data_IF_286715724742
#
_entry.id   IF_286715724742
#
_cell.length_a   1.000
_cell.length_b   1.000
_cell.length_c   1.000
_cell.angle_alpha   90.00
_cell.angle_beta   90.00
_cell.angle_gamma   90.00
#
_symmetry.space_group_name_H-M   'P 1'
#
loop_
_entity.id
_entity.type
_entity.pdbx_description
1 polymer ?
#
# COMPACT_ATOMS: atom_id res chain seq x y z
N UNK A 1 6.15 10.74 8.45
CA UNK A 1 6.36 12.93 8.87
C UNK A 1 5.00 12.62 9.75
N UNK A 2 4.42 13.84 9.74
CA UNK A 2 2.93 14.28 10.34
C UNK A 2 2.39 14.92 8.95
N UNK A 3 2.87 15.52 8.33
CA UNK A 3 2.27 15.41 6.62
C UNK A 3 1.80 14.20 5.93
N UNK A 4 2.71 12.55 6.21
CA UNK A 4 2.14 11.63 5.62
C UNK A 4 0.84 10.94 6.49
N UNK A 5 0.30 11.60 7.75
CA UNK A 5 -0.79 10.58 8.22
C UNK A 5 -2.22 10.89 7.35
N UNK A 6 -2.43 12.31 6.88
CA UNK A 6 -3.81 12.12 6.22
C UNK A 6 -3.40 11.44 5.16
N UNK A 7 -2.42 10.84 4.36
CA UNK A 7 -3.00 9.96 3.33
C UNK A 7 -2.56 8.37 3.54
N UNK A 8 -2.62 7.85 5.05
CA UNK A 8 -2.80 6.58 5.61
C UNK A 8 -4.24 6.38 6.06
N UNK A 9 -4.55 7.81 6.40
CA UNK A 9 -5.90 7.67 7.16
C UNK A 9 -7.05 7.78 5.97
N UNK A 10 -7.35 8.56 4.67
CA UNK A 10 -7.36 8.62 3.55
C UNK A 10 -7.48 7.02 3.04
N UNK A 11 -6.56 6.56 3.08
CA UNK A 11 -6.41 4.98 1.95
C UNK A 11 -6.90 3.95 2.89
N UNK A 12 -6.82 4.23 4.60
CA UNK A 12 -7.75 3.45 5.67
C UNK A 12 -9.36 3.45 5.31
N UNK A 13 -9.87 4.73 5.15
CA UNK A 13 -10.61 5.35 5.33
C UNK A 13 -11.77 4.66 3.91
N UNK A 14 -10.88 5.00 2.87
CA UNK A 14 -11.28 4.51 1.44
C UNK A 14 -11.31 3.19 1.27
N UNK A 15 -10.65 2.07 2.49
CA UNK A 15 -10.56 0.63 2.31
C UNK A 15 -9.83 0.27 0.85
N UNK A 16 -8.83 1.03 0.71
CA UNK A 16 -8.23 0.67 -0.73
C UNK A 16 -7.58 -0.62 -0.41
N UNK A 17 -7.40 -1.54 -1.26
CA UNK A 17 -6.30 -2.95 -1.48
C UNK A 17 -5.14 -2.51 -0.67
N UNK A 18 -4.67 -1.25 -1.84
CA UNK A 18 -3.15 -0.87 -1.74
C UNK A 18 -2.73 0.57 -1.46
N UNK A 19 -1.97 1.11 -0.83
CA UNK A 19 -1.31 2.48 -1.27
C UNK A 19 -0.26 1.94 -1.75
N UNK A 20 -0.02 2.62 -3.41
CA UNK A 20 1.13 2.70 -4.23
C UNK A 20 2.08 3.85 -4.21
N UNK A 21 2.83 4.12 -3.40
CA UNK A 21 4.00 5.23 -3.49
C UNK A 21 5.42 5.06 -3.86
N UNK A 22 6.05 6.30 -4.37
CA UNK A 22 7.41 6.09 -4.16
C UNK A 22 8.45 7.01 -3.46
N UNK A 23 7.41 7.21 -1.94
CA UNK A 23 8.20 7.72 -0.97
C UNK A 23 8.46 6.71 -0.19
N UNK A 24 9.60 6.18 -0.21
CA UNK A 24 10.48 5.03 0.50
C UNK A 24 10.56 5.31 2.03
N UNK A 25 11.27 6.04 2.39
CA UNK A 25 11.65 7.04 3.70
C UNK A 25 10.49 6.51 4.51
N UNK A 26 9.25 7.14 4.31
CA UNK A 26 8.19 7.64 5.47
C UNK A 26 6.87 6.62 4.99
N UNK A 27 7.14 5.50 4.21
CA UNK A 27 6.07 4.40 3.80
C UNK A 27 6.49 3.21 3.70
N UNK A 28 7.76 3.27 3.19
CA UNK A 28 8.05 2.11 2.32
C UNK A 28 9.40 1.13 3.04
N UNK A 29 9.75 1.89 3.88
CA UNK A 29 11.32 1.41 4.13
C UNK A 29 11.00 0.94 5.97
N UNK A 30 9.84 1.37 6.20
CA UNK A 30 9.97 1.30 8.11
C UNK A 30 8.26 0.05 8.00
N UNK A 31 8.99 -1.22 7.86
CA UNK A 31 7.32 -1.63 8.04
C UNK A 31 6.20 -1.73 9.07
N UNK A 32 6.17 -1.14 10.02
CA UNK A 32 5.71 -1.45 11.08
C UNK A 32 4.96 0.02 10.31
N UNK A 33 4.76 0.97 9.86
CA UNK A 33 3.48 1.59 8.80
C UNK A 33 2.63 1.12 8.71
N UNK A 34 2.79 -0.35 7.45
CA UNK A 34 1.95 -0.83 6.67
C UNK A 34 1.31 -1.59 7.75
N UNK A 35 2.48 -2.55 8.35
CA UNK A 35 1.33 -3.09 9.37
C UNK A 35 0.07 -2.67 10.01
N UNK A 36 0.62 -1.28 10.65
CA UNK A 36 -0.27 -0.69 11.68
C UNK A 36 -1.30 0.20 10.79
N UNK A 37 -1.65 0.28 9.67
CA UNK A 37 -2.09 0.55 8.43
C UNK A 37 -3.30 -0.67 8.27
N UNK A 38 -2.71 -1.56 8.40
CA UNK A 38 -3.66 -2.55 7.44
C UNK A 38 -3.67 -2.67 6.08
N UNK A 39 -2.63 -2.30 5.58
CA UNK A 39 -2.37 -2.09 4.34
C UNK A 39 -1.30 -2.76 3.15
N UNK A 40 -1.75 -2.76 2.29
CA UNK A 40 -0.17 -3.16 1.42
C UNK A 40 0.26 -1.47 1.16
N UNK A 41 1.47 -1.58 1.38
CA UNK A 41 2.09 -0.09 1.00
C UNK A 41 3.44 -0.51 0.51
N UNK A 42 4.04 -0.08 -0.86
CA UNK A 42 5.13 -0.17 -2.37
C UNK A 42 4.77 0.13 -3.11
N UNK A 43 5.72 0.17 -3.34
CA UNK A 43 6.31 0.72 -5.22
C UNK A 43 5.59 0.59 -6.35
N UNK A 44 5.09 1.38 -7.36
CA UNK A 44 4.74 0.37 -8.54
C UNK A 44 4.53 -0.78 -9.17
N UNK A 45 6.23 -1.14 -9.16
CA UNK A 45 6.20 -2.70 -9.39
C UNK A 45 5.42 -3.61 -8.26
N UNK A 46 5.50 -3.60 -6.87
CA UNK A 46 5.04 -4.39 -6.18
C UNK A 46 3.24 -4.69 -6.15
N UNK A 47 2.74 -3.45 -6.63
CA UNK A 47 1.58 -2.61 -6.82
C UNK A 47 1.47 -3.76 -8.36
N UNK A 48 2.06 -3.65 -9.36
CA UNK A 48 1.96 -4.63 -10.73
C UNK A 48 1.94 -5.92 -10.03
N UNK A 49 2.57 -6.54 -9.25
CA UNK A 49 3.18 -8.16 -9.10
C UNK A 49 1.54 -8.34 -8.16
N UNK A 50 0.91 -7.54 -7.59
CA UNK A 50 -0.31 -7.50 -6.52
C UNK A 50 -1.14 -8.00 -7.59
N UNK A 51 -1.54 -7.06 -8.48
CA UNK A 51 -2.68 -6.78 -9.35
C UNK A 51 -2.93 -7.92 -10.25
N UNK A 52 -1.59 -8.63 -10.71
CA UNK A 52 -1.15 -9.84 -11.72
C UNK A 52 -1.44 -10.72 -10.98
N UNK A 53 -0.97 -11.08 -10.16
CA UNK A 53 -1.60 -12.55 -9.24
C UNK A 53 -3.02 -12.54 -8.38
N UNK A 54 -3.60 -11.16 -8.92
CA UNK A 54 -5.17 -11.42 -8.26
C UNK A 54 -5.94 -11.79 -9.96
N UNK A 55 -5.82 -11.06 -10.76
CA UNK A 55 -6.13 -11.33 -11.85
C UNK A 55 -5.83 -13.09 -12.32
N UNK A 56 -4.67 -13.72 -12.14
CA UNK A 56 -4.42 -14.55 -12.20
C UNK A 56 -5.11 -15.98 -11.35
N UNK A 57 -5.10 -15.43 -10.48
CA UNK A 57 -6.18 -16.31 -9.18
C UNK A 57 -7.62 -16.81 -9.20
N UNK A 58 -7.79 -15.48 -9.99
CA UNK A 58 -9.57 -15.58 -10.33
C UNK A 58 -9.88 -16.48 -11.50
N UNK A 59 -8.72 -16.92 -12.25
CA UNK A 59 -9.07 -17.66 -12.97
C UNK A 59 -8.66 -18.76 -13.22
N UNK A 60 -8.32 -19.36 -11.60
CA UNK A 60 -8.59 -21.05 -11.04
C UNK A 60 -9.42 -21.14 -10.39
#
# INVERSE_FOLDING_TARGET
>A
HPADVPILLAAMQDKVDYLVTLNRKHFIDDPDVAKQAGLRIGPPGDAYDWVQGQIFAKDQ
#
